data_IF_418840197532
#
_entry.id   IF_418840197532
#
_cell.length_a   1.000
_cell.length_b   1.000
_cell.length_c   1.000
_cell.angle_alpha   90.00
_cell.angle_beta   90.00
_cell.angle_gamma   90.00
#
_symmetry.space_group_name_H-M   'P 1'
#
loop_
_entity.id
_entity.type
_entity.pdbx_description
1 polymer ?
#
# COMPACT_ATOMS: atom_id res chain seq x y z
N UNK A 1 26.16 8.47 0.23
CA UNK A 1 26.70 9.27 -0.64
C UNK A 1 25.41 10.87 -0.99
N UNK A 2 25.75 11.91 -0.56
CA UNK A 2 25.37 13.19 0.39
C UNK A 2 24.35 13.76 -1.42
N UNK A 3 23.21 14.18 -0.62
CA UNK A 3 22.20 14.66 -1.00
C UNK A 3 22.80 16.29 -1.65
N UNK A 4 22.23 16.67 -3.14
CA UNK A 4 21.88 18.32 -3.28
C UNK A 4 20.97 19.03 -2.61
N UNK A 5 21.53 20.05 -1.78
CA UNK A 5 20.08 20.69 -1.21
C UNK A 5 19.77 21.61 -1.87
N UNK A 6 18.38 22.07 -1.50
CA UNK A 6 18.32 23.29 -2.74
C UNK A 6 16.25 23.76 -2.96
N UNK A 7 15.60 22.66 -2.51
CA UNK A 7 14.18 23.15 -2.83
C UNK A 7 13.62 23.31 -1.80
N UNK A 8 13.49 24.73 -1.51
CA UNK A 8 12.43 25.41 -0.19
C UNK A 8 10.48 25.05 -0.66
N UNK A 9 9.72 24.83 -0.03
CA UNK A 9 8.37 24.57 -0.39
C UNK A 9 7.97 25.68 -1.11
N UNK A 10 7.60 25.46 -2.00
CA UNK A 10 7.34 26.99 -2.80
C UNK A 10 5.94 27.01 -3.77
N UNK A 11 5.46 27.35 -3.66
CA UNK A 11 3.96 27.83 -3.59
C UNK A 11 3.88 27.47 -5.21
N UNK A 12 3.01 26.03 -5.47
CA UNK A 12 2.74 25.31 -6.84
C UNK A 12 1.85 26.71 -7.89
N UNK A 13 1.36 27.38 -7.41
CA UNK A 13 0.63 28.26 -8.36
C UNK A 13 1.54 29.28 -9.59
N UNK A 14 2.90 29.70 -8.73
CA UNK A 14 3.98 30.13 -9.41
C UNK A 14 5.13 29.17 -10.67
N UNK A 15 4.92 28.28 -10.18
CA UNK A 15 5.50 27.69 -11.39
C UNK A 15 5.27 27.56 -12.94
N UNK A 16 5.99 28.35 -13.44
CA UNK A 16 5.44 28.09 -14.82
C UNK A 16 6.14 26.81 -15.70
N UNK A 17 5.28 26.12 -16.56
CA UNK A 17 5.89 25.37 -17.55
C UNK A 17 6.91 25.63 -18.02
N UNK A 18 8.51 25.38 -17.24
CA UNK A 18 9.58 25.31 -17.99
C UNK A 18 9.82 23.95 -19.37
N UNK A 19 9.22 24.37 -20.45
CA UNK A 19 8.93 23.20 -21.09
C UNK A 19 10.56 23.17 -22.39
N UNK A 20 11.64 23.18 -20.91
CA UNK A 20 13.18 22.95 -21.34
C UNK A 20 13.02 21.76 -21.23
N UNK A 21 12.00 20.82 -20.53
CA UNK A 21 12.42 19.21 -21.13
C UNK A 21 12.07 18.25 -21.99
N UNK A 22 11.70 18.72 -22.86
CA UNK A 22 11.71 18.29 -24.54
C UNK A 22 12.82 18.02 -25.03
N UNK A 23 13.49 18.50 -24.77
CA UNK A 23 14.79 18.71 -25.49
C UNK A 23 16.32 17.39 -24.92
N UNK A 24 16.05 16.85 -23.56
CA UNK A 24 17.35 16.38 -23.21
C UNK A 24 17.35 14.62 -23.45
N UNK A 25 17.53 14.49 -24.65
CA UNK A 25 18.06 13.24 -25.07
C UNK A 25 19.30 13.01 -24.47
N UNK A 26 19.44 12.51 -23.42
CA UNK A 26 20.61 11.76 -22.99
C UNK A 26 20.52 10.01 -23.56
N UNK A 27 21.61 9.78 -23.99
CA UNK A 27 22.02 8.52 -24.69
C UNK A 27 21.73 7.06 -23.88
N UNK A 28 20.22 6.57 -24.23
CA UNK A 28 20.54 5.49 -23.38
C UNK A 28 21.34 4.20 -22.88
N UNK A 29 21.56 4.09 -21.30
CA UNK A 29 22.38 2.99 -21.06
C UNK A 29 22.98 1.85 -22.34
N UNK A 30 23.56 1.52 -22.54
CA UNK A 30 24.48 0.12 -23.47
C UNK A 30 23.47 -1.20 -22.64
N UNK A 31 23.41 -1.48 -23.73
CA UNK A 31 22.96 -2.87 -23.92
C UNK A 31 23.34 -3.69 -22.55
N UNK A 32 22.76 -4.03 -21.66
CA UNK A 32 23.49 -5.33 -20.65
C UNK A 32 23.86 -6.87 -21.33
N UNK A 33 24.92 -6.97 -20.82
CA UNK A 33 25.53 -8.53 -21.37
C UNK A 33 24.39 -9.54 -21.42
N UNK A 34 24.02 -10.64 -22.48
CA UNK A 34 23.21 -11.46 -21.82
C UNK A 34 23.57 -12.60 -21.18
N UNK A 35 22.40 -12.36 -20.06
CA UNK A 35 22.01 -14.02 -19.17
C UNK A 35 22.95 -15.05 -19.55
N UNK A 36 23.80 -15.18 -18.87
CA UNK A 36 24.65 -16.61 -18.73
C UNK A 36 23.87 -17.67 -19.06
N UNK A 37 24.15 -18.69 -19.92
CA UNK A 37 23.61 -19.59 -20.32
C UNK A 37 23.47 -20.82 -19.55
N UNK A 38 22.93 -21.76 -18.86
CA UNK A 38 22.34 -22.42 -18.24
C UNK A 38 23.64 -23.86 -18.50
N UNK A 39 24.91 -24.20 -18.67
CA UNK A 39 25.83 -24.96 -19.05
C UNK A 39 27.18 -24.84 -18.48
N UNK A 40 27.09 -23.95 -17.47
CA UNK A 40 28.40 -24.17 -17.03
C UNK A 40 28.38 -24.34 -15.59
N UNK A 41 28.31 -25.92 -15.07
CA UNK A 41 28.64 -26.06 -13.61
C UNK A 41 28.43 -27.70 -13.86
N UNK A 42 29.64 -28.40 -13.88
CA UNK A 42 30.30 -29.55 -13.67
C UNK A 42 31.68 -29.41 -13.86
N UNK A 43 32.56 -29.32 -12.60
CA UNK A 43 33.26 -29.47 -12.09
C UNK A 43 33.93 -28.76 -10.66
N UNK A 44 33.55 -29.75 -9.49
CA UNK A 44 34.26 -29.40 -8.15
C UNK A 44 33.61 -30.19 -7.33
N UNK A 45 34.17 -31.87 -7.49
CA UNK A 45 35.16 -32.02 -5.80
C UNK A 45 34.53 -32.07 -5.05
N UNK A 46 33.64 -33.36 -4.07
CA UNK A 46 34.27 -33.83 -3.21
C UNK A 46 34.98 -32.92 -1.72
N UNK A 47 33.97 -32.81 -0.97
CA UNK A 47 34.22 -32.71 0.57
C UNK A 47 32.99 -33.79 1.12
N UNK A 48 33.46 -34.49 1.65
CA UNK A 48 32.59 -35.57 2.89
C UNK A 48 32.27 -35.06 4.22
N UNK A 49 31.04 -34.13 4.74
CA UNK A 49 31.11 -33.94 6.25
C UNK A 49 30.38 -35.12 6.66
N UNK A 50 31.14 -35.60 8.15
CA UNK A 50 30.62 -36.89 9.10
C UNK A 50 28.97 -36.67 9.32
N UNK A 51 28.57 -38.08 9.15
CA UNK A 51 27.18 -38.70 9.78
C UNK A 51 27.15 -38.68 11.22
N UNK A 52 26.32 -37.54 11.90
CA UNK A 52 25.71 -37.59 13.35
C UNK A 52 24.39 -38.52 13.16
N UNK A 53 24.25 -39.39 13.92
CA UNK A 53 22.99 -40.33 13.86
C UNK A 53 21.91 -39.40 15.02
N UNK A 54 20.79 -39.55 14.66
CA UNK A 54 19.23 -39.34 14.95
C UNK A 54 19.56 -39.54 16.81
N UNK A 55 19.27 -38.96 17.53
CA UNK A 55 18.81 -39.40 18.99
C UNK A 55 17.42 -39.00 19.25
N UNK A 56 16.46 -39.97 18.97
CA UNK A 56 14.98 -39.77 19.67
C UNK A 56 14.69 -39.72 20.77
N UNK A 57 14.12 -38.33 21.50
CA UNK A 57 13.61 -38.65 22.76
C UNK A 57 12.29 -39.89 22.84
N UNK A 58 12.70 -41.38 23.28
CA UNK A 58 11.24 -41.60 23.83
C UNK A 58 11.49 -41.87 25.54
N UNK A 59 10.28 -41.66 25.53
CA UNK A 59 9.48 -41.18 27.47
C UNK A 59 9.29 -42.68 27.79
N UNK A 60 10.19 -43.42 28.53
CA UNK A 60 9.64 -44.79 29.17
C UNK A 60 9.21 -44.03 30.59
N UNK A 61 8.28 -44.85 30.48
CA UNK A 61 8.05 -45.39 31.90
C UNK A 61 8.02 -46.44 33.02
N UNK A 62 8.78 -46.59 33.89
CA UNK A 62 9.21 -48.17 34.97
C UNK A 62 9.51 -47.50 36.28
N UNK A 63 8.39 -47.47 37.02
CA UNK A 63 8.44 -48.12 37.57
C UNK A 63 9.65 -47.88 39.27
N UNK A 64 9.89 -47.10 40.02
CA UNK A 64 10.54 -47.39 41.55
C UNK A 64 10.25 -46.49 42.78
N UNK A 65 9.31 -46.15 43.15
CA UNK A 65 9.11 -46.40 44.57
C UNK A 65 9.47 -44.83 45.49
N UNK A 66 8.27 -44.58 46.25
CA UNK A 66 8.04 -43.49 47.42
C UNK A 66 8.51 -43.57 48.61
N UNK A 67 8.87 -42.65 48.91
CA UNK A 67 8.60 -42.05 50.74
C UNK A 67 8.49 -40.78 51.05
N UNK A 68 7.73 -40.72 51.78
CA UNK A 68 7.33 -39.28 52.33
C UNK A 68 7.74 -38.82 53.47
N UNK A 69 7.49 -37.24 53.12
CA UNK A 69 7.59 -36.54 54.30
C UNK A 69 6.08 -35.52 54.31
N UNK A 70 4.95 -36.09 54.94
CA UNK A 70 4.42 -35.06 56.08
C UNK A 70 4.19 -33.31 55.55
N UNK A 71 2.78 -33.22 54.80
CA UNK A 71 1.75 -33.16 55.40
C UNK A 71 1.56 -31.58 54.82
N UNK A 72 0.08 -31.06 55.04
CA UNK A 72 -0.76 -31.48 55.19
C UNK A 72 -2.13 -30.43 55.21
N UNK A 73 -3.43 -30.69 54.44
CA UNK A 73 -4.53 -29.19 54.46
C UNK A 73 -4.25 -28.33 55.59
N UNK A 74 -4.65 -26.93 55.54
CA UNK A 74 -5.41 -26.20 56.39
C UNK A 74 -6.42 -25.68 55.61
N UNK A 75 -7.94 -26.71 56.02
CA UNK A 75 -9.22 -26.10 55.95
C UNK A 75 -9.16 -25.49 57.30
N UNK A 76 -9.53 -24.25 57.42
CA UNK A 76 -10.61 -24.24 58.82
C UNK A 76 -10.11 -22.53 59.69
N UNK A 77 -11.43 -21.87 59.47
CA UNK A 77 -11.34 -21.66 61.39
C UNK A 77 -11.11 -19.76 61.18
N UNK A 78 -12.43 -19.04 61.06
CA UNK A 78 -12.18 -18.00 62.02
C UNK A 78 -11.97 -18.07 63.73
N UNK A 79 -11.17 -16.98 63.49
CA UNK A 79 -10.54 -16.70 65.03
C UNK A 79 -11.40 -15.32 65.11
N UNK A 80 -11.93 -14.68 65.95
CA UNK A 80 -12.46 -13.47 66.50
C UNK A 80 -11.58 -13.55 67.28
N UNK A 81 -10.59 -12.35 67.51
CA UNK A 81 -9.79 -11.31 69.00
C UNK A 81 -9.43 -10.46 68.73
N UNK A 82 -10.38 -9.24 69.11
CA UNK A 82 -10.21 -7.24 69.07
C UNK A 82 -9.65 -7.15 69.56
N UNK A 83 -9.53 -5.95 69.40
CA UNK A 83 -8.53 -4.57 70.15
C UNK A 83 -7.69 -3.96 69.21
N UNK A 84 -7.68 -2.49 69.17
CA UNK A 84 -7.88 -1.17 69.58
C UNK A 84 -9.27 -0.49 68.52
N UNK A 85 -9.90 0.49 69.12
CA UNK A 85 -10.74 1.56 68.71
C UNK A 85 -9.69 2.56 68.79
N UNK A 86 -9.22 2.80 67.62
CA UNK A 86 -8.46 4.42 67.15
C UNK A 86 -9.59 5.20 66.69
N UNK A 87 -10.07 6.13 66.72
CA UNK A 87 -10.64 7.54 66.01
C UNK A 87 -10.23 8.39 64.94
N UNK A 88 -9.07 7.29 63.91
CA UNK A 88 -8.09 8.10 62.89
C UNK A 88 -9.25 7.83 61.70
N UNK A 89 -9.70 9.62 61.51
CA UNK A 89 -10.28 9.60 60.18
C UNK A 89 -9.39 9.06 58.98
N UNK A 90 -9.46 7.65 58.85
CA UNK A 90 -8.81 7.54 57.35
C UNK A 90 -9.85 7.55 56.36
N UNK A 91 -10.30 8.27 55.55
CA UNK A 91 -11.07 8.17 54.62
C UNK A 91 -10.97 6.79 53.86
N UNK A 92 -11.40 5.58 53.57
CA UNK A 92 -11.26 4.72 53.19
C UNK A 92 -11.32 5.33 51.90
N UNK A 93 -10.71 5.69 50.64
CA UNK A 93 -10.93 5.86 49.21
C UNK A 93 -11.42 4.46 49.04
N UNK A 94 -12.37 4.56 48.09
CA UNK A 94 -13.32 3.40 47.26
C UNK A 94 -12.26 2.95 46.74
N UNK A 95 -11.46 1.34 46.73
CA UNK A 95 -11.42 0.79 45.79
C UNK A 95 -12.01 0.50 44.48
N UNK A 96 -11.43 1.69 43.61
CA UNK A 96 -12.35 1.84 42.03
C UNK A 96 -11.73 0.90 41.66
N UNK A 97 -12.53 0.26 41.68
CA UNK A 97 -12.44 -1.16 40.22
C UNK A 97 -12.38 -0.36 39.40
N UNK A 98 -10.85 -1.01 38.82
CA UNK A 98 -10.42 -0.10 37.63
C UNK A 98 -11.50 0.17 36.85
N UNK A 99 -11.91 1.15 36.30
CA UNK A 99 -13.11 1.22 35.41
C UNK A 99 -13.09 0.24 33.85
N UNK A 100 -13.56 -0.29 33.47
CA UNK A 100 -14.06 -0.88 32.13
C UNK A 100 -13.74 -0.27 31.16
N UNK A 101 -12.34 0.85 31.05
CA UNK A 101 -11.81 1.87 30.00
C UNK A 101 -10.93 1.48 29.28
N UNK A 102 -10.13 0.12 29.59
CA UNK A 102 -9.22 -0.59 29.05
C UNK A 102 -9.55 -2.18 28.09
N UNK A 103 -10.65 -1.77 27.61
CA UNK A 103 -11.16 -2.79 26.50
C UNK A 103 -12.24 -2.62 25.82
N UNK A 104 -12.20 -1.00 25.48
CA UNK A 104 -12.55 -0.79 24.20
C UNK A 104 -11.15 -0.63 23.15
N UNK A 105 -10.79 -2.03 23.01
CA UNK A 105 -9.96 -2.25 21.77
C UNK A 105 -10.92 -1.56 20.63
N UNK A 106 -10.82 -0.24 20.25
CA UNK A 106 -11.23 0.32 19.23
C UNK A 106 -10.51 -0.62 18.26
N UNK A 107 -11.22 -1.28 17.39
CA UNK A 107 -10.64 -1.92 16.14
C UNK A 107 -10.73 -0.64 15.11
N UNK A 108 -9.81 -0.15 14.89
CA UNK A 108 -10.42 0.88 13.89
C UNK A 108 -10.05 0.04 12.51
N UNK A 109 -11.31 0.08 11.92
CA UNK A 109 -11.37 0.26 10.86
C UNK A 109 -10.77 0.29 10.01
N UNK A 110 -10.21 -0.33 9.41
CA UNK A 110 -8.74 -0.30 8.38
C UNK A 110 -9.47 0.08 7.10
N UNK A 111 -9.55 1.66 6.83
CA UNK A 111 -10.14 1.95 5.78
C UNK A 111 -8.70 2.22 4.68
N UNK A 112 -9.52 1.88 3.74
CA UNK A 112 -8.16 2.16 2.31
C UNK A 112 -9.13 2.76 1.41
N UNK A 113 -8.26 3.80 0.17
CA UNK A 113 -8.67 3.96 -0.80
C UNK A 113 -8.49 4.08 -1.84
N UNK A 114 -8.88 3.53 -3.35
CA UNK A 114 -8.14 3.39 -4.65
C UNK A 114 -8.95 4.25 -5.42
N UNK A 115 -8.09 5.22 -5.93
CA UNK A 115 -8.48 6.08 -6.89
C UNK A 115 -8.38 5.80 -8.60
N UNK A 116 -9.00 5.14 -9.41
CA UNK A 116 -9.04 5.22 -10.96
C UNK A 116 -9.40 6.23 -11.96
N UNK A 117 -8.28 6.65 -12.48
CA UNK A 117 -7.97 7.97 -13.47
C UNK A 117 -7.95 7.24 -14.92
N UNK A 118 -8.29 7.81 -15.98
CA UNK A 118 -8.18 7.73 -16.99
C UNK A 118 -6.65 8.40 -17.29
N UNK A 119 -5.45 7.90 -18.23
CA UNK A 119 -4.35 8.77 -18.66
C UNK A 119 -4.74 10.29 -19.26
N UNK A 120 -3.86 10.94 -19.36
CA UNK A 120 -3.79 12.23 -20.05
C UNK A 120 -4.27 12.37 -21.32
N UNK A 121 -4.81 13.51 -21.76
CA UNK A 121 -5.59 14.30 -22.74
C UNK A 121 -4.64 13.68 -24.07
N UNK A 122 -5.05 13.03 -25.07
CA UNK A 122 -4.42 12.39 -26.40
C UNK A 122 -5.11 13.22 -27.60
N UNK A 123 -4.65 13.00 -28.34
CA UNK A 123 -4.55 13.55 -29.78
C UNK A 123 -3.94 12.59 -30.87
N UNK A 124 -4.24 11.90 -31.46
CA UNK A 124 -3.34 10.63 -32.64
C UNK A 124 -2.82 11.69 -33.45
N UNK A 125 -3.04 12.79 -34.07
CA UNK A 125 -2.42 13.88 -35.02
C UNK A 125 -1.22 14.59 -34.47
N UNK A 126 -1.13 14.23 -32.84
CA UNK A 126 -0.61 15.10 -31.92
C UNK A 126 0.71 14.00 -31.44
N UNK A 127 0.50 13.09 -30.85
CA UNK A 127 1.10 11.67 -30.90
C UNK A 127 0.47 10.60 -30.93
N UNK A 128 1.00 9.58 -31.32
CA UNK A 128 -0.19 7.83 -30.75
C UNK A 128 0.16 7.48 -29.89
N UNK A 129 1.44 8.17 -28.82
CA UNK A 129 2.18 7.41 -28.12
C UNK A 129 1.75 8.07 -26.39
N UNK A 130 2.27 9.57 -26.67
CA UNK A 130 2.48 10.37 -25.79
C UNK A 130 0.89 11.37 -25.14
N UNK A 131 0.90 12.52 -24.14
CA UNK A 131 -0.30 13.17 -24.01
C UNK A 131 0.32 14.43 -25.06
N UNK A 132 -0.69 14.81 -25.08
CA UNK A 132 -0.86 16.78 -25.77
C UNK A 132 -0.11 17.34 -24.65
N UNK A 133 0.25 18.50 -24.73
CA UNK A 133 0.56 19.75 -24.00
C UNK A 133 -0.55 19.82 -23.12
N UNK A 134 -1.83 20.26 -23.60
CA UNK A 134 -2.91 19.88 -22.45
C UNK A 134 -2.57 18.89 -21.41
N UNK A 135 -2.79 17.93 -21.68
CA UNK A 135 -2.64 16.66 -21.13
C UNK A 135 -1.25 16.40 -20.31
N UNK A 136 -0.60 17.34 -20.47
CA UNK A 136 0.78 17.44 -19.74
C UNK A 136 0.46 18.24 -18.43
N UNK A 137 -0.19 19.65 -18.46
CA UNK A 137 -0.57 20.71 -17.96
C UNK A 137 -1.74 19.79 -17.13
N UNK A 138 -2.45 18.66 -16.94
CA UNK A 138 -3.26 18.55 -16.57
C UNK A 138 -2.74 17.79 -15.73
N UNK A 139 -1.88 17.10 -16.03
CA UNK A 139 -1.67 15.64 -15.22
C UNK A 139 -0.01 16.61 -14.27
N UNK A 140 0.20 17.94 -14.48
CA UNK A 140 0.93 18.50 -13.56
C UNK A 140 -0.10 19.13 -12.55
N UNK A 141 -0.87 19.21 -12.41
CA UNK A 141 -2.02 19.31 -11.71
C UNK A 141 -2.44 18.85 -10.85
N UNK A 142 -2.58 17.73 -10.87
CA UNK A 142 -2.81 16.18 -10.60
C UNK A 142 -3.09 15.98 -9.28
N UNK A 143 -1.03 16.77 -8.64
CA UNK A 143 -0.93 16.10 -7.31
C UNK A 143 -1.26 17.06 -6.31
N UNK A 144 -2.38 18.49 -6.99
CA UNK A 144 -2.87 18.93 -5.97
C UNK A 144 -4.53 18.60 -5.38
N UNK A 145 -4.38 17.40 -6.06
CA UNK A 145 -5.73 16.56 -5.62
C UNK A 145 -5.58 16.00 -4.02
N UNK A 146 -3.81 15.75 -3.72
CA UNK A 146 -3.49 14.82 -3.38
C UNK A 146 -3.26 15.53 -1.94
N UNK A 147 -3.19 16.52 -1.74
CA UNK A 147 -2.49 17.89 -0.50
C UNK A 147 -2.99 17.27 0.78
N UNK A 148 -3.74 16.46 0.96
CA UNK A 148 -4.56 16.47 2.49
C UNK A 148 -5.93 17.31 2.25
N UNK A 149 -6.40 18.08 1.66
CA UNK A 149 -7.71 19.10 1.64
C UNK A 149 -8.71 17.95 0.96
N UNK A 150 -8.93 17.00 0.09
CA UNK A 150 -9.81 16.42 -0.64
C UNK A 150 -9.02 14.90 -0.75
N UNK A 151 -8.12 14.38 -0.91
CA UNK A 151 -7.65 12.99 -0.88
C UNK A 151 -6.22 13.39 0.32
N UNK A 152 -6.36 12.29 1.20
CA UNK A 152 -4.82 12.42 1.11
C UNK A 152 -3.67 12.03 0.46
N UNK A 153 -2.17 12.42 0.99
CA UNK A 153 -1.45 11.71 -0.10
C UNK A 153 -1.43 10.50 -0.26
N UNK A 154 -0.94 10.30 -1.78
CA UNK A 154 -0.90 8.69 -2.25
C UNK A 154 -0.15 7.82 -1.01
N UNK A 155 -0.09 6.99 -1.69
CA UNK A 155 0.58 5.78 -0.80
C UNK A 155 1.31 4.91 -1.96
N UNK A 156 0.58 4.84 -2.77
CA UNK A 156 1.14 3.65 -4.24
C UNK A 156 0.77 4.32 -5.62
N UNK A 157 1.54 4.17 -6.59
CA UNK A 157 1.23 4.39 -7.86
C UNK A 157 1.30 3.30 -9.26
N UNK A 158 0.20 3.05 -9.22
CA UNK A 158 -0.06 2.13 -10.94
C UNK A 158 -0.26 2.98 -12.28
N UNK A 159 0.35 2.88 -13.35
CA UNK A 159 0.91 3.10 -14.48
C UNK A 159 0.33 1.14 -15.42
N UNK A 160 -0.61 1.72 -16.55
CA UNK A 160 -0.45 0.45 -17.84
C UNK A 160 1.24 0.41 -18.10
N UNK A 161 1.30 -0.78 -18.25
CA UNK A 161 2.80 -1.10 -18.91
C UNK A 161 2.55 -0.50 -20.43
N UNK A 162 3.80 -0.49 -20.79
CA UNK A 162 3.96 -0.09 -22.39
C UNK A 162 4.33 -1.24 -22.80
N UNK A 163 3.30 -1.45 -23.97
CA UNK A 163 3.25 -2.64 -24.78
C UNK A 163 3.75 -2.82 -26.38
N UNK A 164 4.35 -3.63 -26.78
CA UNK A 164 4.34 -3.08 -28.24
C UNK A 164 3.30 -3.66 -28.97
N UNK A 165 2.81 -3.09 -30.42
CA UNK A 165 3.88 -2.33 -31.18
C UNK A 165 4.17 -0.91 -30.55
N UNK A 166 3.27 -0.36 -30.49
CA UNK A 166 3.36 1.22 -29.71
C UNK A 166 3.96 2.10 -28.95
N UNK A 167 3.82 1.07 -27.67
CA UNK A 167 4.65 1.68 -26.21
C UNK A 167 3.77 3.10 -25.70
N UNK A 168 2.43 2.81 -25.77
CA UNK A 168 1.81 4.19 -25.29
C UNK A 168 2.32 4.26 -23.72
N UNK A 169 3.20 5.42 -23.66
CA UNK A 169 3.60 6.04 -22.39
C UNK A 169 2.59 6.76 -21.76
N UNK A 170 1.70 7.36 -22.31
CA UNK A 170 0.46 8.31 -21.77
C UNK A 170 0.18 8.17 -19.75
N UNK A 171 -0.63 6.55 -19.84
CA UNK A 171 -0.29 6.51 -17.91
C UNK A 171 0.67 6.64 -17.37
N UNK A 172 2.17 6.17 -17.73
CA UNK A 172 3.17 6.86 -16.79
C UNK A 172 3.14 8.51 -16.83
N UNK A 173 3.31 8.79 -17.52
CA UNK A 173 3.37 10.34 -18.16
C UNK A 173 2.46 10.94 -17.58
N UNK A 174 1.16 10.95 -17.11
CA UNK A 174 0.14 10.96 -16.13
C UNK A 174 0.49 11.19 -15.01
N UNK A 175 0.95 10.25 -14.17
CA UNK A 175 1.51 9.85 -13.00
C UNK A 175 3.00 10.39 -12.65
N UNK A 176 3.28 10.97 -13.36
CA UNK A 176 5.08 11.42 -13.38
C UNK A 176 5.00 12.63 -12.39
N UNK A 177 4.41 13.77 -12.48
CA UNK A 177 4.22 14.58 -11.80
C UNK A 177 3.68 14.22 -10.04
N UNK A 178 3.13 13.41 -10.17
CA UNK A 178 2.31 12.98 -8.82
C UNK A 178 3.89 12.37 -8.10
N UNK A 179 4.45 11.02 -8.91
CA UNK A 179 5.38 10.06 -8.34
C UNK A 179 6.61 10.64 -7.84
N UNK A 180 6.92 12.39 -8.71
CA UNK A 180 7.93 13.10 -8.19
C UNK A 180 7.35 14.30 -7.02
N UNK A 181 6.31 14.66 -6.91
CA UNK A 181 5.68 15.11 -5.43
C UNK A 181 6.11 14.85 -4.80
N UNK A 182 5.54 13.15 -4.28
CA UNK A 182 5.16 12.60 -3.32
C UNK A 182 6.50 11.22 -3.35
N UNK A 183 7.48 11.56 -3.74
CA UNK A 183 8.48 10.57 -3.68
C UNK A 183 8.41 9.05 -4.07
N UNK A 184 7.61 8.83 -5.20
CA UNK A 184 6.92 7.57 -5.16
C UNK A 184 7.15 6.76 -6.37
N UNK A 185 7.92 5.40 -6.56
CA UNK A 185 7.71 4.67 -7.92
C UNK A 185 6.65 4.53 -8.60
N UNK A 186 6.66 4.78 -9.59
CA UNK A 186 5.09 3.67 -10.35
C UNK A 186 5.51 2.25 -10.94
N UNK A 187 4.48 1.77 -10.61
CA UNK A 187 4.68 0.36 -10.70
C UNK A 187 4.04 0.17 -12.50
N UNK A 188 4.78 -0.21 -12.85
CA UNK A 188 4.70 -0.43 -14.42
C UNK A 188 4.46 -2.12 -14.74
N UNK A 189 4.22 -3.37 -13.90
CA UNK A 189 4.39 -4.24 -14.44
C UNK A 189 2.89 -4.79 -15.68
N UNK A 190 1.54 -4.54 -15.29
CA UNK A 190 0.53 -4.73 -15.63
C UNK A 190 0.50 -4.53 -17.10
N UNK A 191 -0.22 -5.25 -17.92
CA UNK A 191 -0.26 -4.83 -19.12
C UNK A 191 -1.90 -4.34 -19.03
N UNK A 192 -2.39 -4.00 -20.55
CA UNK A 192 -3.77 -4.02 -20.59
C UNK A 192 -4.73 -4.77 -20.35
N UNK A 193 -4.50 -5.90 -20.38
CA UNK A 193 -5.25 -7.15 -20.23
C UNK A 193 -5.69 -7.79 -19.10
N UNK A 194 -4.46 -7.16 -17.57
CA UNK A 194 -4.02 -7.82 -16.76
C UNK A 194 -4.72 -6.95 -15.78
N UNK A 195 -6.35 -6.75 -15.84
CA UNK A 195 -6.73 -5.97 -14.76
C UNK A 195 -7.32 -7.12 -13.61
N UNK A 196 -7.22 -8.37 -13.81
CA UNK A 196 -7.43 -9.35 -12.54
C UNK A 196 -6.57 -8.98 -11.89
N UNK A 197 -5.16 -9.89 -12.47
CA UNK A 197 -4.23 -9.44 -11.65
C UNK A 197 -3.70 -8.21 -10.93
N UNK A 198 -3.79 -6.99 -11.57
CA UNK A 198 -3.41 -5.61 -10.74
C UNK A 198 -4.42 -5.90 -9.74
N UNK A 199 -6.11 -6.34 -9.80
CA UNK A 199 -6.68 -5.74 -9.14
C UNK A 199 -6.38 -6.89 -7.89
N UNK A 200 -5.82 -8.04 -7.94
CA UNK A 200 -5.31 -9.05 -6.50
C UNK A 200 -4.19 -8.14 -6.03
N UNK A 201 -2.99 -7.63 -6.36
CA UNK A 201 -2.04 -7.01 -6.08
C UNK A 201 -2.28 -5.86 -5.76
N UNK A 202 -3.43 -4.95 -6.31
CA UNK A 202 -4.19 -3.58 -5.40
C UNK A 202 -4.43 -4.18 -3.92
N UNK A 203 -5.28 -5.19 -3.95
CA UNK A 203 -5.55 -5.60 -2.84
C UNK A 203 -5.08 -5.66 -1.80
N UNK A 204 -3.58 -6.54 -2.02
CA UNK A 204 -2.39 -6.67 -1.22
C UNK A 204 -2.02 -5.44 -0.36
N UNK A 205 -1.92 -3.77 -1.16
CA UNK A 205 -1.48 -2.96 -0.78
C UNK A 205 -2.66 -2.06 -0.07
N UNK A 206 -3.69 -2.61 -0.43
CA UNK A 206 -5.00 -1.82 0.68
C UNK A 206 -4.11 -1.29 1.91
N UNK A 207 -4.09 -0.23 2.53
CA UNK A 207 -3.90 -0.11 3.81
C UNK A 207 -4.00 1.65 3.84
N UNK A 208 -3.81 1.99 4.97
CA UNK A 208 -5.00 3.35 5.59
C UNK A 208 -3.57 4.49 5.56
N UNK A 209 -2.38 4.07 5.01
CA UNK A 209 -1.45 5.03 4.86
C UNK A 209 -1.66 6.17 3.98
N UNK A 210 -2.60 5.51 2.95
CA UNK A 210 -2.81 6.80 1.84
C UNK A 210 -3.70 6.07 0.65
N UNK A 211 -4.23 7.17 -0.59
CA UNK A 211 -4.56 6.19 -1.95
C UNK A 211 -4.19 5.70 -2.48
N UNK A 212 -4.24 4.56 -2.68
CA UNK A 212 -3.66 3.92 -4.26
C UNK A 212 -3.90 4.45 -5.34
N UNK A 213 -2.93 4.90 -6.10
CA UNK A 213 -3.69 6.05 -7.68
C UNK A 213 -3.17 5.09 -8.78
N UNK A 214 -3.84 5.12 -9.70
CA UNK A 214 -3.91 3.91 -10.73
C UNK A 214 -4.89 5.08 -12.35
N UNK A 215 -3.35 4.93 -13.08
CA UNK A 215 -3.62 5.98 -14.17
C UNK A 215 -3.89 4.67 -15.67
N UNK A 216 -4.96 4.58 -16.36
CA UNK A 216 -5.29 3.34 -16.96
C UNK A 216 -5.69 4.35 -18.28
N UNK A 217 -6.69 2.76 -19.28
CA UNK A 217 -6.90 3.07 -20.52
C UNK A 217 -8.24 3.08 -20.38
N UNK A 218 -9.52 4.05 -21.20
CA UNK A 218 -10.54 4.11 -20.85
C UNK A 218 -11.41 3.00 -20.84
N UNK A 219 -11.41 2.59 -21.89
CA UNK A 219 -12.07 1.38 -21.96
C UNK A 219 -12.37 -0.13 -21.39
N UNK A 220 -10.79 0.29 -20.37
CA UNK A 220 -10.44 -0.94 -19.55
C UNK A 220 -10.62 -0.48 -18.17
N UNK A 221 -11.53 0.88 -17.40
CA UNK A 221 -11.31 1.29 -16.32
C UNK A 221 -12.38 0.55 -15.51
N UNK A 222 -13.64 0.56 -16.71
CA UNK A 222 -14.76 -0.04 -15.75
C UNK A 222 -14.89 -1.42 -15.93
N UNK A 223 -13.69 -2.33 -16.64
CA UNK A 223 -13.40 -4.08 -16.09
C UNK A 223 -12.09 -3.82 -15.05
N UNK A 224 -11.35 -3.09 -15.02
CA UNK A 224 -10.69 -2.91 -13.89
C UNK A 224 -11.98 -2.52 -12.33
N UNK A 225 -12.46 -1.77 -12.21
CA UNK A 225 -13.14 -0.98 -11.39
C UNK A 225 -14.08 -2.78 -11.16
N UNK A 226 -14.75 -3.37 -11.95
CA UNK A 226 -15.65 -4.34 -11.58
C UNK A 226 -14.56 -5.45 -10.87
N UNK A 227 -13.24 -5.97 -10.91
CA UNK A 227 -12.10 -6.49 -10.48
C UNK A 227 -11.86 -6.19 -9.11
N UNK A 228 -11.99 -4.70 -8.62
CA UNK A 228 -11.79 -4.34 -7.67
C UNK A 228 -13.02 -4.57 -6.85
N UNK A 229 -14.44 -4.49 -6.95
CA UNK A 229 -15.51 -4.96 -6.70
C UNK A 229 -16.85 -4.07 -7.17
N UNK A 230 -16.56 -3.24 -7.52
CA UNK A 230 -18.01 -2.17 -8.10
C UNK A 230 -18.86 -3.37 -8.87
N UNK A 231 -19.66 -3.50 -8.73
CA UNK A 231 -20.99 -4.04 -9.51
C UNK A 231 -21.08 -3.95 -10.66
N UNK A 232 -21.39 -2.24 -10.66
CA UNK A 232 -21.88 -1.68 -12.19
C UNK A 232 -21.07 -0.53 -12.17
N UNK A 233 -19.80 -0.55 -12.56
CA UNK A 233 -19.37 0.41 -13.07
C UNK A 233 -20.03 0.67 -14.91
N UNK A 234 -20.66 2.36 -15.04
CA UNK A 234 -20.23 2.71 -16.30
C UNK A 234 -19.52 2.25 -17.16
N UNK A 235 -20.13 3.06 -18.57
CA UNK A 235 -19.15 3.46 -19.51
C UNK A 235 -18.47 4.75 -19.07
N UNK A 236 -17.15 4.51 -20.22
CA UNK A 236 -15.71 5.24 -20.09
C UNK A 236 -16.00 6.04 -21.11
N UNK A 237 -16.61 7.06 -21.35
CA UNK A 237 -16.55 8.18 -22.66
C UNK A 237 -15.17 8.43 -23.42
N UNK A 238 -14.79 8.33 -24.48
CA UNK A 238 -13.58 8.28 -25.25
C UNK A 238 -12.94 9.99 -24.75
N UNK A 239 -13.67 10.97 -24.66
CA UNK A 239 -13.71 12.48 -24.49
C UNK A 239 -13.50 12.52 -22.94
N UNK A 240 -13.73 11.76 -22.12
CA UNK A 240 -14.05 11.80 -20.66
C UNK A 240 -12.29 12.04 -19.96
N UNK A 241 -11.86 12.76 -19.88
CA UNK A 241 -10.51 13.15 -19.09
C UNK A 241 -10.31 13.46 -17.37
N UNK A 242 -11.13 13.80 -17.39
CA UNK A 242 -11.59 14.63 -15.63
C UNK A 242 -12.33 13.79 -15.00
N UNK A 243 -12.55 12.47 -15.66
CA UNK A 243 -13.42 12.05 -14.30
C UNK A 243 -12.71 10.49 -13.75
N UNK A 244 -13.02 10.47 -12.22
CA UNK A 244 -12.66 9.99 -11.59
C UNK A 244 -13.46 8.79 -10.45
N UNK A 245 -12.91 7.83 -10.74
CA UNK A 245 -13.48 6.74 -9.93
C UNK A 245 -12.83 6.66 -8.35
N UNK A 246 -13.63 6.70 -7.01
CA UNK A 246 -13.40 6.22 -6.06
C UNK A 246 -13.38 5.78 -5.47
N UNK A 247 -12.96 4.57 -4.80
CA UNK A 247 -13.53 2.98 -4.35
C UNK A 247 -13.10 3.25 -2.60
N UNK A 248 -13.54 3.18 -1.93
CA UNK A 248 -13.30 3.19 -0.50
C UNK A 248 -13.48 1.75 0.15
N UNK A 249 -12.80 1.42 0.83
CA UNK A 249 -12.28 0.02 1.52
C UNK A 249 -12.06 -0.06 2.93
N UNK A 250 -13.48 -0.87 3.65
CA UNK A 250 -13.07 -1.17 4.93
C UNK A 250 -12.74 -2.39 5.25
N UNK A 251 -11.67 -2.70 5.96
CA UNK A 251 -11.01 -4.19 6.40
C UNK A 251 -10.82 -5.25 4.97
N UNK A 252 -10.91 -4.57 3.94
CA UNK A 252 -10.56 -5.09 2.60
C UNK A 252 -11.19 -5.59 1.88
N UNK A 253 -13.03 -5.16 2.22
CA UNK A 253 -14.04 -5.18 1.35
C UNK A 253 -14.30 -4.03 1.07
N UNK A 254 -14.81 -3.34 -0.38
CA UNK A 254 -15.37 -2.33 -0.83
C UNK A 254 -16.83 -2.49 -0.41
N UNK A 255 -16.54 -0.98 0.53
CA UNK A 255 -18.01 -0.78 1.08
C UNK A 255 -18.60 0.76 0.42
N UNK A 256 -18.15 1.60 -0.60
CA UNK A 256 -18.36 2.53 -1.10
C UNK A 256 -17.85 2.50 -2.52
N UNK A 257 -18.53 2.85 -3.47
CA UNK A 257 -17.84 3.57 -5.01
C UNK A 257 -18.33 4.71 -5.20
N UNK A 258 -17.58 5.80 -5.99
CA UNK A 258 -18.45 6.89 -6.59
C UNK A 258 -17.66 7.05 -7.59
N UNK A 259 -18.25 7.70 -8.48
CA UNK A 259 -17.76 9.14 -10.00
C UNK A 259 -17.62 10.21 -9.15
N UNK A 260 -16.35 10.66 -9.68
CA UNK A 260 -16.23 12.34 -9.22
C UNK A 260 -16.13 12.83 -10.33
N UNK A 261 -15.41 13.74 -10.42
CA UNK A 261 -14.35 15.13 -11.28
C UNK A 261 -13.29 15.78 -10.56
N UNK A 262 -12.14 15.56 -11.23
CA UNK A 262 -11.20 16.44 -11.01
C UNK A 262 -11.05 17.50 -10.88
N UNK A 263 -11.86 18.53 -11.46
CA UNK A 263 -11.81 19.49 -11.25
C UNK A 263 -10.87 20.61 -12.52
N UNK A 264 -9.93 19.76 -13.14
CA UNK A 264 -9.04 20.94 -13.33
C UNK A 264 -9.71 21.72 -14.93
N UNK A 265 -9.40 22.80 -14.45
CA UNK A 265 -9.64 23.91 -15.47
C UNK A 265 -8.24 24.76 -16.37
N UNK A 266 -8.73 24.65 -17.15
CA UNK A 266 -7.56 24.93 -18.21
C UNK A 266 -7.06 26.37 -18.16
#
# INVERSE_FOLDING_TARGET
MLLPKGVEPGDWRTASPDTTWLDSHSPLPSPRPPARSFADVDDLEQQEAPVKTDEECECSRSRGRCRWLAGGLCVGASILLGVCAGPARGQFLPVQTVPDVILAAHTRKKEATVVLMRHCDKDEKYSETHCTPKGVRRSAWLPSLFDGTRFDPPSYLYARKPEKPRNVMRSIETLEPMARTFDLEIDVHFGESDNEELAKDVKKHLSEEGPIIIAWKHERLPSLARALGMEKPGTWKADDFDSLYVLSYESGKLVSSRKDKEGYAE
#
